data_IF_115100660903
#
_entry.id   IF_115100660903
#
_cell.length_a   1.000
_cell.length_b   1.000
_cell.length_c   1.000
_cell.angle_alpha   90.00
_cell.angle_beta   90.00
_cell.angle_gamma   90.00
#
_symmetry.space_group_name_H-M   'P 1'
#
loop_
_entity.id
_entity.type
_entity.pdbx_description
1 polymer ?
#
# COMPACT_ATOMS: atom_id res chain seq x y z
N UNK A 1 1.79 -23.01 4.54
CA UNK A 1 1.46 -22.09 5.28
C UNK A 1 2.54 -20.37 4.33
N UNK A 2 2.06 -19.92 3.73
CA UNK A 2 2.48 -18.93 3.73
C UNK A 2 2.26 -17.77 4.81
N UNK A 3 3.35 -17.08 5.14
CA UNK A 3 3.53 -16.26 6.58
C UNK A 3 3.14 -14.77 5.64
N UNK A 4 1.90 -14.16 6.07
CA UNK A 4 1.49 -13.22 5.78
C UNK A 4 2.10 -11.87 6.22
N UNK A 5 2.56 -11.44 5.96
CA UNK A 5 3.37 -10.22 6.76
C UNK A 5 3.36 -9.13 6.04
N UNK A 6 2.64 -7.35 6.24
CA UNK A 6 3.13 -6.55 6.45
C UNK A 6 4.05 -6.09 7.42
N UNK A 7 4.72 -4.73 7.15
CA UNK A 7 6.11 -4.01 7.80
C UNK A 7 6.35 -3.03 7.11
N UNK A 8 7.35 -1.83 8.07
CA UNK A 8 7.24 -0.71 7.61
C UNK A 8 8.56 -0.77 7.08
N UNK A 9 9.24 0.27 6.33
CA UNK A 9 10.81 0.45 6.40
C UNK A 9 10.55 1.75 5.99
N UNK A 10 11.98 2.76 6.87
CA UNK A 10 11.48 4.41 7.00
C UNK A 10 12.88 4.80 7.00
N UNK A 11 13.22 5.92 6.78
CA UNK A 11 14.30 6.73 7.08
C UNK A 11 14.47 7.41 8.68
N UNK A 12 15.16 6.74 9.54
CA UNK A 12 15.60 7.34 10.88
C UNK A 12 16.52 8.35 11.17
N UNK A 13 17.03 8.73 9.68
CA UNK A 13 17.81 10.16 10.21
C UNK A 13 17.30 11.04 9.35
N UNK A 14 15.92 11.06 9.32
CA UNK A 14 14.79 12.45 8.43
C UNK A 14 13.82 13.18 9.71
N UNK A 15 14.19 12.55 10.73
CA UNK A 15 13.06 13.22 11.50
C UNK A 15 11.90 12.29 11.70
N UNK A 16 11.71 11.34 10.90
CA UNK A 16 10.42 10.02 11.14
C UNK A 16 10.89 9.37 12.59
N UNK A 17 9.84 9.45 13.76
CA UNK A 17 9.92 8.68 14.64
C UNK A 17 8.61 7.42 14.91
N UNK A 18 9.32 6.20 14.17
CA UNK A 18 8.26 5.08 14.78
C UNK A 18 7.90 5.28 16.40
N UNK A 19 6.77 5.42 16.69
CA UNK A 19 6.02 5.77 17.87
C UNK A 19 5.32 4.41 18.39
N UNK A 20 4.55 3.49 17.47
CA UNK A 20 4.22 2.10 17.66
C UNK A 20 3.59 1.53 16.20
N UNK A 21 3.25 0.29 16.51
CA UNK A 21 3.20 -0.46 15.58
C UNK A 21 2.17 -1.73 16.36
N UNK A 22 1.30 -1.59 15.75
CA UNK A 22 -0.05 -2.98 15.87
C UNK A 22 -0.68 -3.72 14.78
N UNK A 23 -0.77 -5.17 14.97
CA UNK A 23 -1.96 -5.31 13.72
C UNK A 23 -3.13 -5.35 14.33
N UNK A 24 -3.51 -4.22 13.85
CA UNK A 24 -5.48 -4.14 13.59
C UNK A 24 -6.22 -5.09 13.08
N UNK A 25 -5.83 -5.59 11.90
CA UNK A 25 -6.65 -6.58 11.22
C UNK A 25 -6.19 -7.95 10.92
N UNK A 26 -6.55 -9.19 11.15
CA UNK A 26 -6.04 -10.25 10.48
C UNK A 26 -7.51 -11.30 11.00
N UNK A 27 -8.06 -11.75 9.53
CA UNK A 27 -9.19 -12.56 9.16
C UNK A 27 -9.10 -13.85 8.27
N UNK A 28 -7.84 -13.66 7.78
CA UNK A 28 -7.82 -14.97 6.51
C UNK A 28 -8.17 -14.09 5.01
N UNK A 29 -8.59 -13.30 5.00
CA UNK A 29 -8.88 -12.56 3.32
C UNK A 29 -8.22 -10.82 3.80
N UNK A 30 -8.23 -10.13 4.80
CA UNK A 30 -7.84 -9.02 4.69
C UNK A 30 -6.62 -9.09 5.89
N UNK A 31 -5.52 -8.96 6.19
CA UNK A 31 -4.42 -8.60 7.10
C UNK A 31 -3.71 -6.59 6.88
N UNK A 32 -3.96 -6.09 8.28
CA UNK A 32 -3.53 -5.05 8.12
C UNK A 32 -2.42 -4.74 9.74
N UNK A 33 -1.87 -3.76 9.10
CA UNK A 33 -0.72 -3.54 10.35
C UNK A 33 -0.80 -2.30 10.43
N UNK A 34 -0.91 -1.06 11.51
CA UNK A 34 -0.91 0.18 11.99
C UNK A 34 0.35 0.56 12.15
N UNK A 35 0.90 1.37 11.85
CA UNK A 35 1.76 1.99 12.62
C UNK A 35 1.67 3.88 13.28
N UNK A 36 2.01 4.25 13.95
CA UNK A 36 2.01 5.45 14.71
C UNK A 36 3.82 6.59 14.14
N UNK A 37 3.30 7.13 13.25
CA UNK A 37 4.80 8.00 13.21
C UNK A 37 4.70 9.49 13.64
N UNK A 38 5.82 9.68 13.97
CA UNK A 38 5.79 11.34 14.25
C UNK A 38 6.67 12.24 13.46
N UNK A 39 6.27 13.11 12.65
CA UNK A 39 7.07 13.76 11.74
C UNK A 39 7.01 15.04 11.74
N UNK A 40 8.18 15.89 12.44
CA UNK A 40 7.99 17.22 12.98
C UNK A 40 6.79 17.57 13.91
N UNK A 41 7.46 16.58 14.89
CA UNK A 41 5.90 16.95 16.14
C UNK A 41 4.71 16.82 16.06
N UNK A 42 4.47 16.37 14.77
CA UNK A 42 3.25 16.25 14.01
C UNK A 42 2.38 14.52 13.91
N UNK A 43 2.22 13.82 14.53
CA UNK A 43 1.35 12.21 14.78
C UNK A 43 1.03 12.22 13.37
N UNK A 44 1.27 11.21 12.02
CA UNK A 44 0.80 10.91 11.30
C UNK A 44 0.58 9.09 11.43
N UNK A 45 -0.57 8.30 11.51
CA UNK A 45 -0.96 6.86 11.29
C UNK A 45 -1.18 6.28 9.74
N UNK A 46 -0.32 5.55 9.73
CA UNK A 46 0.00 4.51 8.21
C UNK A 46 -0.97 3.29 8.67
N UNK A 47 -1.86 2.73 7.73
CA UNK A 47 -1.91 1.47 7.74
C UNK A 47 -1.58 0.80 6.46
N UNK A 48 -0.59 -0.52 6.90
CA UNK A 48 -0.30 -1.14 5.41
C UNK A 48 -1.44 -2.25 5.25
N UNK A 49 -2.19 -2.37 4.03
CA UNK A 49 -3.23 -3.01 4.33
C UNK A 49 -2.36 -4.89 2.57
N UNK A 50 -2.99 -5.71 2.88
CA UNK A 50 -2.71 -7.03 2.42
C UNK A 50 -3.98 -7.74 2.03
N UNK A 51 -4.37 -8.38 0.84
CA UNK A 51 -5.53 -8.34 0.26
C UNK A 51 -5.47 -10.00 -0.14
N UNK A 52 -5.23 -11.12 0.55
CA UNK A 52 -4.97 -12.54 0.25
C UNK A 52 -5.61 -12.99 -0.62
N UNK A 53 -6.79 -12.86 -0.75
CA UNK A 53 -7.70 -13.44 -1.80
C UNK A 53 -9.03 -12.82 -1.88
N UNK A 54 -9.94 -13.29 -3.10
CA UNK A 54 -10.99 -12.31 -4.37
C UNK A 54 -11.86 -13.48 -2.79
N UNK A 55 -12.49 -12.48 -2.39
CA UNK A 55 -13.52 -12.56 -1.05
C UNK A 55 -14.72 -11.66 -1.17
N UNK A 56 -15.59 -12.21 -0.96
CA UNK A 56 -17.25 -11.30 -1.04
C UNK A 56 -16.96 -10.61 -0.15
N UNK A 57 -15.77 -11.38 1.26
CA UNK A 57 -16.08 -10.32 2.70
C UNK A 57 -14.98 -9.05 2.59
N UNK A 58 -14.43 -8.63 1.27
CA UNK A 58 -13.18 -8.02 1.67
C UNK A 58 -13.55 -6.21 1.64
N UNK A 59 -14.47 -6.25 0.93
CA UNK A 59 -15.42 -5.03 1.31
C UNK A 59 -15.87 -4.10 2.56
N UNK A 60 -16.88 -5.26 3.00
CA UNK A 60 -17.18 -5.22 4.30
C UNK A 60 -16.07 -5.50 5.43
N UNK A 61 -14.91 -6.25 4.89
CA UNK A 61 -13.67 -5.81 6.16
C UNK A 61 -12.80 -4.74 5.99
N UNK A 62 -12.80 -4.34 4.95
CA UNK A 62 -12.22 -3.11 4.50
C UNK A 62 -12.88 -2.07 5.03
N UNK A 63 -13.85 -1.84 5.24
CA UNK A 63 -14.75 -0.63 6.05
C UNK A 63 -14.21 -0.84 7.52
N UNK A 64 -14.54 -2.09 8.16
CA UNK A 64 -14.68 -2.22 9.31
C UNK A 64 -12.94 -1.80 9.66
N UNK A 65 -11.94 -2.35 9.42
CA UNK A 65 -10.95 -1.82 8.79
C UNK A 65 -10.62 -0.41 9.33
N UNK A 66 -11.06 0.47 8.39
CA UNK A 66 -10.82 1.95 8.31
C UNK A 66 -11.77 2.22 8.61
N UNK A 67 -12.64 1.99 9.76
CA UNK A 67 -13.60 3.08 10.67
C UNK A 67 -13.16 2.38 12.31
N UNK A 68 -12.28 1.16 12.53
CA UNK A 68 -12.07 0.95 13.69
C UNK A 68 -10.58 1.41 14.14
N UNK A 69 -9.80 1.54 13.01
CA UNK A 69 -8.57 2.65 12.60
C UNK A 69 -8.18 3.58 12.52
N UNK A 70 -9.64 4.20 11.77
CA UNK A 70 -9.38 5.74 11.22
C UNK A 70 -7.67 6.28 11.20
N UNK A 71 -6.88 5.93 10.29
CA UNK A 71 -5.47 5.90 10.04
C UNK A 71 -6.05 7.10 9.04
N UNK A 72 -4.63 7.82 9.03
CA UNK A 72 -4.54 9.00 8.58
C UNK A 72 -3.87 8.74 6.72
N UNK A 73 -3.56 7.55 6.34
CA UNK A 73 -2.87 7.00 4.93
C UNK A 73 -3.37 5.57 5.15
N UNK A 74 -4.02 4.48 4.27
CA UNK A 74 -4.18 3.38 3.83
C UNK A 74 -3.17 3.13 2.58
N UNK A 75 -2.04 2.24 2.87
CA UNK A 75 -1.12 1.40 1.97
C UNK A 75 -1.16 0.88 1.70
N UNK A 76 -0.94 -0.35 0.32
CA UNK A 76 -0.66 -1.89 0.18
C UNK A 76 -1.43 -2.41 -1.11
N UNK A 77 -1.52 -3.49 -1.05
CA UNK A 77 -1.49 -4.22 -2.09
C UNK A 77 -3.65 -4.67 -1.92
N UNK A 78 -3.91 -3.66 -2.94
CA UNK A 78 -5.50 -4.00 -3.31
C UNK A 78 -6.09 -4.89 -4.20
N UNK A 79 -4.75 -5.54 -4.94
CA UNK A 79 -5.61 -6.08 -6.15
C UNK A 79 -6.35 -7.19 -5.71
N UNK A 80 -7.09 -7.57 -5.08
CA UNK A 80 -8.09 -8.44 -4.52
C UNK A 80 -9.21 -7.38 -4.58
N UNK A 81 -9.67 -6.62 -4.70
CA UNK A 81 -10.20 -5.30 -4.63
C UNK A 81 -10.38 -4.12 -5.79
N UNK A 82 -10.51 -4.51 -6.72
CA UNK A 82 -9.99 -3.61 -7.89
C UNK A 82 -11.39 -2.81 -8.43
N UNK A 83 -11.04 -1.63 -8.45
CA UNK A 83 -12.24 -0.63 -8.24
C UNK A 83 -12.59 -0.32 -6.98
N UNK A 84 -11.94 -0.40 -5.82
CA UNK A 84 -12.64 0.30 -4.70
C UNK A 84 -12.36 1.49 -4.21
N UNK A 85 -13.62 2.13 -4.70
CA UNK A 85 -13.14 4.02 -4.11
C UNK A 85 -13.63 3.32 -2.75
N UNK A 86 -12.81 3.56 -1.80
CA UNK A 86 -13.01 4.03 -0.30
C UNK A 86 -13.35 5.66 0.03
N UNK A 87 -13.94 5.82 -1.12
CA UNK A 87 -14.35 7.05 -1.06
C UNK A 87 -15.54 6.84 -0.02
N UNK A 88 -16.57 6.13 -0.27
CA UNK A 88 -17.57 6.29 0.58
C UNK A 88 -17.34 6.41 2.05
N UNK A 89 -16.34 5.86 2.51
CA UNK A 89 -15.52 5.81 4.09
C UNK A 89 -14.59 6.92 4.49
N UNK A 90 -14.93 7.97 3.19
CA UNK A 90 -14.17 9.01 3.84
C UNK A 90 -12.60 9.25 3.00
N UNK A 91 -12.43 8.24 2.30
CA UNK A 91 -11.07 8.21 1.80
C UNK A 91 -10.70 8.40 0.47
N UNK A 92 -9.95 9.20 0.13
CA UNK A 92 -9.83 9.54 -1.47
C UNK A 92 -8.34 9.02 -2.29
N UNK A 93 -8.35 7.85 -3.12
CA UNK A 93 -7.40 7.48 -3.91
C UNK A 93 -6.76 8.45 -4.56
N UNK A 94 -5.10 8.16 -4.44
CA UNK A 94 -4.65 9.16 -4.80
C UNK A 94 -3.75 8.85 -6.71
N UNK A 95 -3.79 7.62 -7.01
CA UNK A 95 -3.09 7.08 -7.88
C UNK A 95 -4.60 6.50 -8.97
N UNK A 96 -4.85 7.68 -10.15
CA UNK A 96 -5.73 7.25 -11.07
C UNK A 96 -5.99 5.87 -11.54
N UNK A 97 -7.30 5.60 -11.77
CA UNK A 97 -7.70 4.18 -12.30
C UNK A 97 -7.78 4.29 -13.60
N UNK A 98 -7.29 2.88 -14.34
CA UNK A 98 -6.83 1.59 -13.75
C UNK A 98 -5.31 2.29 -13.25
N UNK A 99 -5.31 1.19 -12.32
CA UNK A 99 -3.60 1.58 -11.57
C UNK A 99 -2.91 0.49 -12.09
N UNK A 100 -2.05 -0.34 -12.97
CA UNK A 100 -1.81 -1.75 -12.99
C UNK A 100 -0.10 -1.63 -12.22
N UNK A 101 0.02 -2.03 -11.25
CA UNK A 101 1.51 -2.02 -10.52
C UNK A 101 2.12 -3.34 -10.66
N UNK A 102 1.69 -3.89 -11.80
CA UNK A 102 3.36 -4.94 -12.23
C UNK A 102 4.28 -4.80 -12.59
N UNK A 103 5.24 -5.21 -11.95
CA UNK A 103 6.71 -4.77 -12.74
C UNK A 103 6.77 -4.84 -13.61
N UNK A 104 6.02 -6.17 -14.55
CA UNK A 104 6.39 -6.17 -16.00
C UNK A 104 4.58 -6.40 -16.46
N UNK A 105 5.12 -6.57 -18.02
CA UNK A 105 3.63 -6.34 -18.92
C UNK A 105 2.48 -7.18 -18.55
N UNK A 106 1.63 -6.65 -18.37
CA UNK A 106 0.36 -7.88 -17.91
C UNK A 106 -0.12 -8.92 -18.87
N UNK A 107 0.17 -9.98 -18.71
CA UNK A 107 -0.07 -11.50 -19.75
C UNK A 107 1.33 -12.34 -19.17
N UNK A 108 2.40 -11.79 -18.70
CA UNK A 108 3.64 -12.76 -18.80
C UNK A 108 3.33 -13.62 -17.14
N UNK A 109 2.85 -13.14 -16.22
CA UNK A 109 2.40 -13.58 -14.76
C UNK A 109 0.60 -14.13 -14.51
N UNK A 110 -0.23 -13.90 -15.36
CA UNK A 110 -1.51 -13.90 -15.38
C UNK A 110 -1.60 -13.53 -14.22
N UNK A 111 -1.00 -12.68 -13.06
CA UNK A 111 -1.85 -11.44 -11.80
C UNK A 111 -1.44 -10.70 -12.06
N UNK A 112 -2.51 -9.54 -11.95
CA UNK A 112 -2.77 -8.45 -12.14
C UNK A 112 -2.90 -7.70 -10.91
N UNK A 113 -1.42 -6.89 -10.47
CA UNK A 113 -1.80 -6.14 -9.44
C UNK A 113 -1.95 -4.90 -9.39
N UNK A 114 -2.35 -4.05 -8.40
CA UNK A 114 -3.12 -3.13 -8.20
C UNK A 114 -2.98 -2.11 -6.68
N UNK A 115 -1.98 -2.26 -6.29
CA UNK A 115 -1.55 -1.41 -5.41
C UNK A 115 -1.97 -0.04 -5.18
N UNK A 116 -1.87 0.51 -4.37
CA UNK A 116 -2.61 1.96 -4.08
C UNK A 116 -2.51 2.52 -2.80
N UNK A 117 -2.72 3.79 -2.60
CA UNK A 117 -2.86 4.49 -1.63
C UNK A 117 -3.82 5.29 -1.73
N UNK A 118 -4.29 5.11 -0.23
CA UNK A 118 -5.84 6.09 0.26
C UNK A 118 -5.56 7.52 0.96
N UNK A 119 -6.08 8.21 1.26
CA UNK A 119 -5.90 9.53 2.39
C UNK A 119 -7.13 9.97 2.57
N UNK A 120 -7.21 9.71 4.32
CA UNK A 120 -8.46 10.51 4.90
C UNK A 120 -8.28 12.26 4.07
N UNK A 121 -9.34 12.83 4.96
CA UNK A 121 -9.36 14.15 4.67
C UNK A 121 -8.64 15.03 5.38
N UNK A 122 -8.01 14.68 6.52
CA UNK A 122 -6.27 15.55 6.82
C UNK A 122 -5.74 14.95 6.15
N UNK A 123 -5.19 14.08 6.03
CA UNK A 123 -3.98 14.00 4.96
C UNK A 123 -3.90 14.32 3.22
N UNK A 124 -5.57 13.96 2.38
CA UNK A 124 -5.49 14.65 1.83
C UNK A 124 -5.55 16.16 1.84
N UNK A 125 -5.60 16.87 2.49
CA UNK A 125 -5.59 18.89 2.83
C UNK A 125 -3.64 18.90 2.36
N UNK A 126 -3.15 17.58 3.20
CA UNK A 126 -1.65 17.98 2.96
C UNK A 126 -1.25 17.26 1.28
N UNK A 127 -2.01 16.72 1.09
CA UNK A 127 -1.78 15.89 -0.80
C UNK A 127 -1.09 17.28 -1.71
N UNK A 128 0.29 17.38 -2.17
CA UNK A 128 0.69 18.06 -2.96
C UNK A 128 -0.33 17.75 -4.34
N UNK A 129 -0.60 17.17 -4.65
CA UNK A 129 -1.56 16.60 -6.07
C UNK A 129 -0.02 15.94 -6.48
N UNK A 130 1.29 15.42 -6.24
CA UNK A 130 1.49 14.20 -6.79
C UNK A 130 1.54 13.28 -6.36
N UNK A 131 1.33 11.96 -7.13
CA UNK A 131 1.90 10.66 -6.62
C UNK A 131 2.06 9.81 -8.13
N UNK A 132 2.73 8.48 -8.09
CA UNK A 132 2.97 7.65 -8.86
C UNK A 132 3.36 6.54 -8.79
N UNK A 133 3.80 5.70 -9.65
CA UNK A 133 4.08 4.22 -9.48
C UNK A 133 6.27 3.81 -10.04
N UNK A 134 6.85 3.29 -9.32
CA UNK A 134 8.19 3.90 -9.60
C UNK A 134 8.12 2.35 -10.66
N UNK A 135 8.75 2.73 -11.38
CA UNK A 135 8.88 1.55 -12.99
C UNK A 135 10.74 1.26 -13.40
N UNK A 136 11.45 2.08 -12.79
CA UNK A 136 13.01 2.13 -13.17
C UNK A 136 13.44 1.31 -12.03
N UNK A 137 14.72 1.35 -12.47
CA UNK A 137 15.82 0.70 -11.50
C UNK A 137 15.31 -0.15 -10.60
N UNK A 138 14.32 -1.19 -11.09
CA UNK A 138 13.45 -2.59 -10.55
C UNK A 138 14.28 -3.34 -10.40
N UNK A 139 15.07 -3.66 -11.73
CA UNK A 139 15.68 -4.72 -11.94
C UNK A 139 16.87 -4.70 -11.81
N UNK A 140 17.28 -6.23 -11.45
CA UNK A 140 19.62 -6.21 -11.09
C UNK A 140 19.56 -7.74 -11.67
N UNK A 141 21.32 -7.29 -12.22
CA UNK A 141 21.42 -8.71 -12.66
C UNK A 141 21.79 -9.58 -11.76
N UNK A 142 21.76 -9.42 -10.33
CA UNK A 142 21.73 -10.18 -9.60
C UNK A 142 20.97 -11.74 -8.89
N UNK A 143 19.58 -10.91 -9.97
CA UNK A 143 18.00 -11.72 -9.68
C UNK A 143 17.58 -12.34 -10.77
N UNK A 144 17.11 -13.71 -10.40
CA UNK A 144 16.73 -14.50 -11.56
C UNK A 144 15.53 -14.50 -12.25
N UNK A 145 15.76 -14.29 -13.60
CA UNK A 145 14.37 -14.07 -14.41
C UNK A 145 14.19 -15.44 -15.79
N UNK A 146 13.38 -16.48 -14.51
CA UNK A 146 13.43 -17.79 -15.23
C UNK A 146 14.39 -18.04 -15.10
N UNK A 147 15.23 -18.40 -16.64
CA UNK A 147 16.84 -18.81 -17.39
C UNK A 147 17.26 -17.99 -17.46
N UNK A 148 16.59 -16.61 -17.30
CA UNK A 148 17.72 -15.22 -17.37
C UNK A 148 17.88 -14.55 -16.05
N UNK A 149 19.08 -13.43 -16.59
CA UNK A 149 19.62 -13.07 -15.11
C UNK A 149 18.75 -11.36 -15.93
N UNK A 150 19.04 -10.42 -14.40
CA UNK A 150 18.46 -9.46 -14.25
C UNK A 150 16.37 -9.34 -14.18
N UNK A 151 16.30 -9.74 -13.72
CA UNK A 151 14.81 -9.69 -12.83
C UNK A 151 14.56 -8.86 -11.84
N UNK A 152 13.05 -8.66 -11.79
CA UNK A 152 12.41 -7.86 -11.30
C UNK A 152 13.07 -7.98 -9.20
N UNK A 153 12.77 -7.05 -9.06
CA UNK A 153 13.16 -7.28 -7.18
C UNK A 153 11.76 -7.73 -6.62
N UNK A 154 10.45 -7.36 -7.31
CA UNK A 154 9.26 -7.67 -7.24
C UNK A 154 8.31 -8.07 -8.20
N UNK A 155 7.04 -8.40 -8.03
CA UNK A 155 6.38 -8.44 -9.34
C UNK A 155 5.29 -7.67 -9.32
N UNK A 156 5.38 -6.38 -7.85
CA UNK A 156 5.06 -5.15 -7.80
C UNK A 156 6.04 -4.10 -7.76
N UNK A 157 5.00 -2.83 -8.32
CA UNK A 157 6.11 -1.97 -8.81
C UNK A 157 5.62 -1.17 -7.19
N UNK A 158 6.63 -0.62 -6.75
CA UNK A 158 6.09 0.70 -5.46
C UNK A 158 5.35 1.46 -6.26
N UNK A 159 4.46 1.89 -5.15
CA UNK A 159 3.74 2.95 -5.26
C UNK A 159 4.11 4.28 -4.35
N UNK A 160 4.01 5.25 -5.04
CA UNK A 160 4.25 6.73 -3.91
C UNK A 160 3.46 8.21 -3.85
N UNK A 161 3.09 8.76 -2.93
CA UNK A 161 2.48 10.28 -2.98
C UNK A 161 3.56 11.47 -2.57
N UNK A 162 3.31 12.33 -2.73
CA UNK A 162 3.91 13.40 -1.48
C UNK A 162 3.07 14.37 -0.69
N UNK A 163 3.17 14.69 0.27
CA UNK A 163 2.63 14.90 1.56
C UNK A 163 3.57 16.53 1.89
N UNK A 164 2.78 17.64 2.09
CA UNK A 164 3.37 18.60 2.91
C UNK A 164 3.03 18.25 4.56
N UNK A 165 4.48 18.62 5.11
CA UNK A 165 4.60 18.34 6.65
C UNK A 165 3.55 19.61 7.72
#
# INVERSE_FOLDING_TARGET
DKKRSCGFLYDSDTGLVLKDVEVVHDDGAVFAVLADFEVEGASVTLVNVHLSSASSRIPQQCRRLLSQSEPDIAIGDFSSYPDADFVEEGYTRVLLAPTVTNSMAPGSSGTTYMDNIYLNKRSLSRYTGVSGIVRQGLNHVAIPRGWMWGGPASEHCPVWCELYT
#
